data_IF_397582920007
#
_entry.id   IF_397582920007
#
_cell.length_a   1.000
_cell.length_b   1.000
_cell.length_c   1.000
_cell.angle_alpha   90.00
_cell.angle_beta   90.00
_cell.angle_gamma   90.00
#
_symmetry.space_group_name_H-M   'P 1'
#
loop_
_entity.id
_entity.type
_entity.pdbx_description
1 polymer ?
#
# COMPACT_ATOMS: atom_id res chain seq x y z
N UNK A 1 -12.88 3.48 -21.63
CA UNK A 1 -11.87 2.72 -20.62
C UNK A 1 -13.10 2.35 -19.52
N UNK A 2 -12.89 0.97 -19.37
CA UNK A 2 -13.93 0.84 -18.03
C UNK A 2 -13.55 0.97 -16.82
N UNK A 3 -14.26 1.07 -15.68
CA UNK A 3 -14.12 1.90 -14.52
C UNK A 3 -12.45 1.01 -13.56
N UNK A 4 -13.30 -0.39 -14.06
CA UNK A 4 -11.98 -0.99 -13.26
C UNK A 4 -10.50 -1.22 -13.88
N UNK A 5 -10.76 -1.18 -16.15
CA UNK A 5 -9.22 -1.17 -16.05
C UNK A 5 -8.23 0.56 -15.70
N UNK A 6 -9.49 1.49 -15.82
CA UNK A 6 -8.89 3.25 -15.08
C UNK A 6 -8.31 2.44 -13.69
N UNK A 7 -8.77 2.11 -12.26
CA UNK A 7 -8.41 1.59 -11.50
C UNK A 7 -7.00 0.74 -11.53
N UNK A 8 -6.96 -0.15 -12.21
CA UNK A 8 -5.63 -0.93 -12.49
C UNK A 8 -4.66 -0.63 -13.15
N UNK A 9 -4.88 0.56 -14.03
CA UNK A 9 -4.00 1.69 -14.86
C UNK A 9 -3.12 2.21 -13.65
N UNK A 10 -4.15 2.89 -13.32
CA UNK A 10 -3.16 3.51 -12.00
C UNK A 10 -2.70 3.56 -10.92
N UNK A 11 -3.48 1.93 -10.55
CA UNK A 11 -2.04 1.38 -9.08
C UNK A 11 -0.97 0.76 -9.96
N UNK A 12 -0.95 0.61 -11.36
CA UNK A 12 0.17 -0.07 -11.96
C UNK A 12 1.03 1.45 -12.08
N UNK A 13 0.67 1.74 -12.65
CA UNK A 13 1.55 3.60 -12.76
C UNK A 13 2.50 3.86 -10.84
N UNK A 14 1.20 3.34 -10.32
CA UNK A 14 2.02 3.89 -8.96
C UNK A 14 3.19 2.46 -8.63
N UNK A 15 2.37 1.35 -8.72
CA UNK A 15 3.70 0.45 -8.44
C UNK A 15 5.03 0.53 -9.06
N UNK A 16 4.66 1.00 -10.53
CA UNK A 16 5.90 1.09 -11.15
C UNK A 16 6.82 2.13 -10.97
N UNK A 17 6.52 3.20 -10.08
CA UNK A 17 6.73 4.46 -9.94
C UNK A 17 7.82 4.23 -8.97
N UNK A 18 7.65 3.23 -7.77
CA UNK A 18 8.26 2.75 -6.56
C UNK A 18 8.62 1.59 -6.46
N UNK A 19 8.75 0.87 -7.67
CA UNK A 19 8.78 -0.62 -7.66
C UNK A 19 10.60 -1.03 -7.11
N UNK A 20 11.74 0.08 -7.07
CA UNK A 20 12.63 0.26 -6.50
C UNK A 20 12.67 0.10 -5.02
N UNK A 21 12.15 0.84 -4.50
CA UNK A 21 11.61 1.06 -2.76
C UNK A 21 10.76 -0.31 -2.56
N UNK A 22 9.97 -0.74 -3.79
CA UNK A 22 9.56 -2.22 -3.56
C UNK A 22 9.88 -3.28 -2.74
N UNK A 23 10.59 -3.21 -4.16
CA UNK A 23 11.77 -4.17 -4.35
C UNK A 23 12.94 -4.21 -3.11
N UNK A 24 13.78 -2.98 -2.71
CA UNK A 24 14.64 -2.71 -1.85
C UNK A 24 13.75 -3.25 -0.28
N UNK A 25 12.47 -3.10 0.30
CA UNK A 25 12.09 -3.36 1.25
C UNK A 25 11.73 -4.55 1.26
N UNK A 26 11.17 -5.52 0.39
CA UNK A 26 10.54 -7.02 0.20
C UNK A 26 11.81 -7.79 1.21
N UNK A 27 13.47 -7.20 0.74
CA UNK A 27 13.99 -7.90 1.42
C UNK A 27 14.05 -7.84 2.94
N UNK A 28 13.87 -7.47 3.48
CA UNK A 28 14.04 -7.27 5.11
C UNK A 28 12.19 -8.26 5.53
N UNK A 29 11.40 -8.69 4.89
CA UNK A 29 10.39 -9.51 4.30
C UNK A 29 10.52 -10.51 4.94
N UNK A 30 10.65 -11.35 5.90
CA UNK A 30 10.75 -13.40 5.96
C UNK A 30 10.02 -14.05 5.01
N UNK A 31 10.42 -15.13 4.74
CA UNK A 31 9.34 -16.20 4.36
C UNK A 31 9.46 -16.96 5.42
N UNK A 32 8.08 -17.17 6.16
CA UNK A 32 7.97 -18.11 7.56
C UNK A 32 7.86 -19.84 6.93
N UNK A 33 8.29 -20.31 5.80
CA UNK A 33 8.37 -21.30 5.00
C UNK A 33 9.10 -21.43 3.93
N UNK A 34 10.00 -23.03 4.06
CA UNK A 34 10.71 -22.91 2.93
C UNK A 34 10.50 -22.77 1.58
N UNK A 35 10.49 -21.73 0.97
CA UNK A 35 9.83 -21.47 -0.37
C UNK A 35 11.19 -21.25 -1.57
N UNK A 36 11.03 -21.24 -2.79
CA UNK A 36 11.67 -20.83 -4.02
C UNK A 36 11.48 -19.41 -3.90
N UNK A 37 12.74 -18.69 -4.17
CA UNK A 37 13.04 -17.27 -4.03
C UNK A 37 11.75 -16.59 -4.92
N UNK A 38 10.86 -15.47 -4.79
CA UNK A 38 10.52 -15.07 -5.43
C UNK A 38 10.72 -14.03 -6.49
N UNK A 39 12.08 -14.31 -6.42
CA UNK A 39 13.53 -13.77 -7.86
C UNK A 39 13.06 -14.86 -8.98
N UNK A 40 12.50 -15.83 -8.20
CA UNK A 40 12.39 -17.08 -9.09
C UNK A 40 10.86 -17.77 -9.73
N UNK A 41 10.08 -17.44 -8.62
CA UNK A 41 8.49 -17.71 -9.39
C UNK A 41 7.99 -16.08 -8.51
N UNK A 42 8.03 -15.01 -9.21
CA UNK A 42 7.33 -14.29 -8.90
C UNK A 42 6.11 -13.83 -9.57
N UNK A 43 5.08 -12.64 -9.53
CA UNK A 43 3.98 -12.10 -10.26
C UNK A 43 4.54 -10.84 -11.23
N UNK A 44 4.52 -11.46 -12.20
CA UNK A 44 4.97 -10.45 -13.35
C UNK A 44 3.65 -9.76 -14.03
N UNK A 45 3.80 -8.14 -14.30
CA UNK A 45 2.47 -7.69 -14.84
C UNK A 45 3.29 -7.01 -15.63
N UNK A 46 2.89 -6.70 -17.10
CA UNK A 46 2.96 -5.71 -18.20
C UNK A 46 2.64 -3.86 -17.94
N UNK A 47 3.69 -3.04 -18.12
CA UNK A 47 3.55 -1.84 -18.21
C UNK A 47 4.32 -1.17 -18.78
N UNK A 48 3.13 -1.05 -20.03
CA UNK A 48 3.95 0.12 -21.70
C UNK A 48 5.52 -0.79 -21.90
N UNK A 49 5.29 -2.73 -22.32
CA UNK A 49 6.27 -3.33 -22.75
C UNK A 49 7.65 -3.65 -21.67
N UNK A 50 7.52 -3.47 -20.62
CA UNK A 50 8.32 -3.35 -19.46
C UNK A 50 7.47 -4.41 -18.57
N UNK A 51 7.90 -5.69 -18.77
CA UNK A 51 7.96 -6.95 -17.61
C UNK A 51 8.42 -6.42 -15.84
N UNK A 52 7.42 -6.23 -14.76
CA UNK A 52 7.89 -5.79 -13.66
C UNK A 52 7.70 -6.69 -13.16
N UNK A 53 8.59 -7.50 -12.44
CA UNK A 53 8.79 -8.36 -11.31
C UNK A 53 8.79 -7.97 -9.41
N UNK A 54 7.15 -7.94 -9.39
CA UNK A 54 7.01 -7.88 -7.78
C UNK A 54 7.17 -9.26 -7.55
N UNK A 55 6.79 -8.75 -5.34
CA UNK A 55 6.96 -10.06 -4.44
C UNK A 55 5.57 -10.33 -4.32
N UNK A 56 5.40 -11.72 -4.14
CA UNK A 56 4.12 -12.15 -3.79
C UNK A 56 3.56 -11.74 -2.45
N UNK A 57 1.89 -11.80 -3.02
CA UNK A 57 0.85 -11.07 -2.21
C UNK A 57 1.28 -10.90 -0.84
N UNK A 58 2.27 -11.62 0.26
CA UNK A 58 2.28 -11.49 1.59
C UNK A 58 3.20 -10.50 1.96
N UNK A 59 4.71 -11.13 0.90
CA UNK A 59 5.25 -10.18 1.10
C UNK A 59 5.36 -8.70 0.29
N UNK A 60 4.62 -8.41 -0.34
CA UNK A 60 3.93 -7.55 -0.72
C UNK A 60 3.29 -6.54 -0.29
N UNK A 61 2.16 -6.79 0.57
CA UNK A 61 1.68 -6.18 2.02
C UNK A 61 2.50 -5.99 2.79
N UNK A 62 2.98 -6.79 3.34
CA UNK A 62 4.07 -6.39 4.36
C UNK A 62 4.58 -5.46 3.97
N UNK A 63 5.81 -5.30 3.03
CA UNK A 63 6.91 -4.58 2.36
C UNK A 63 5.84 -2.82 2.51
N UNK A 64 4.56 -2.80 1.72
CA UNK A 64 3.93 -1.48 1.87
C UNK A 64 3.53 -1.05 3.21
N UNK A 65 3.27 -1.78 4.21
CA UNK A 65 2.71 -1.44 5.77
C UNK A 65 4.03 -1.23 5.91
N UNK A 66 5.28 -1.80 5.42
CA UNK A 66 6.70 -1.45 6.27
C UNK A 66 7.12 -0.15 5.45
N UNK A 67 6.60 0.04 4.18
CA UNK A 67 7.26 1.13 3.54
C UNK A 67 6.06 2.73 4.42
N UNK A 68 5.40 2.27 5.53
CA UNK A 68 4.61 3.41 5.89
C UNK A 68 3.17 3.18 5.26
N UNK A 69 2.61 2.62 4.32
CA UNK A 69 1.63 2.88 3.48
C UNK A 69 0.49 1.51 4.03
N UNK A 70 -0.44 1.34 4.28
CA UNK A 70 -1.45 -0.02 3.69
C UNK A 70 -1.37 0.23 2.29
N UNK A 71 -1.45 -0.63 1.59
CA UNK A 71 -1.70 -1.26 -0.26
C UNK A 71 -2.86 -1.01 -0.67
N UNK A 72 -4.16 -1.22 0.60
CA UNK A 72 -5.06 -0.36 -0.34
C UNK A 72 -5.24 1.37 -0.19
N UNK A 73 -3.95 2.37 0.13
CA UNK A 73 -3.90 3.13 -0.40
C UNK A 73 -3.31 3.42 -1.72
N UNK A 74 -2.92 2.35 -2.17
CA UNK A 74 -2.31 2.83 -3.61
C UNK A 74 -3.24 2.95 -4.86
N UNK A 75 -4.67 2.92 -4.50
CA UNK A 75 -5.45 3.09 -5.03
C UNK A 75 -5.88 4.58 -4.99
N UNK A 76 -5.39 5.48 -4.21
CA UNK A 76 -5.82 7.14 -3.73
C UNK A 76 -5.88 7.52 -5.10
N UNK A 77 -5.08 7.64 -6.10
CA UNK A 77 -5.22 8.66 -7.61
C UNK A 77 -6.51 7.81 -8.32
N UNK A 78 -6.65 6.51 -8.35
CA UNK A 78 -8.52 6.34 -8.97
C UNK A 78 -9.43 7.38 -7.76
N UNK A 79 -9.08 6.75 -6.32
CA UNK A 79 -10.21 7.51 -5.50
C UNK A 79 -10.70 8.71 -6.02
N UNK A 80 -9.42 9.61 -5.85
CA UNK A 80 -9.11 10.89 -6.11
C UNK A 80 -10.08 11.65 -7.29
N UNK A 81 -9.77 10.81 -8.71
CA UNK A 81 -10.38 10.90 -9.76
C UNK A 81 -12.06 10.62 -9.69
N UNK A 82 -11.96 9.63 -8.68
CA UNK A 82 -13.85 9.01 -8.85
C UNK A 82 -14.35 10.46 -8.09
N UNK A 83 -14.12 11.03 -7.24
CA UNK A 83 -14.67 11.75 -6.60
C UNK A 83 -14.94 12.84 -6.84
N UNK A 84 -14.03 13.56 -8.40
CA UNK A 84 -13.68 14.70 -8.89
C UNK A 84 -14.99 14.69 -10.22
N UNK A 85 -15.15 13.11 -10.25
CA UNK A 85 -15.96 13.13 -11.77
C UNK A 85 -17.34 12.48 -10.86
N UNK A 86 -17.56 12.74 -9.89
CA UNK A 86 -19.24 12.23 -9.39
C UNK A 86 -19.17 10.87 -9.55
N UNK A 87 -18.53 10.26 -9.59
CA UNK A 87 -18.44 8.58 -9.84
C UNK A 87 -18.42 7.78 -8.57
N UNK A 88 -18.25 8.29 -7.55
CA UNK A 88 -17.56 7.93 -6.20
C UNK A 88 -19.16 7.14 -5.61
N UNK A 89 -20.51 7.52 -5.80
CA UNK A 89 -21.44 7.19 -5.01
C UNK A 89 -21.73 5.86 -5.59
N UNK A 90 -21.49 5.70 -6.96
CA UNK A 90 -21.83 4.66 -7.51
C UNK A 90 -20.64 3.44 -7.14
N UNK A 91 -19.52 3.66 -6.93
CA UNK A 91 -18.42 2.84 -6.31
C UNK A 91 -19.00 2.54 -5.54
N UNK A 92 -19.23 3.50 -4.41
CA UNK A 92 -19.87 2.95 -2.93
C UNK A 92 -20.86 1.92 -2.86
N UNK A 93 -22.08 2.51 -3.80
CA UNK A 93 -23.03 1.42 -3.82
C UNK A 93 -22.37 -0.46 -4.06
N UNK A 94 -21.52 -0.65 -4.81
CA UNK A 94 -21.46 -1.60 -5.07
C UNK A 94 -19.97 -2.09 -4.11
N UNK A 95 -19.19 -1.59 -3.88
CA UNK A 95 -17.96 -1.63 -2.68
C UNK A 95 -18.31 -0.61 -1.16
N UNK A 96 -19.98 -1.10 -0.53
CA UNK A 96 -20.19 0.07 1.24
C UNK A 96 -19.39 -0.19 1.69
N UNK A 97 -18.09 -1.34 2.15
CA UNK A 97 -17.47 -0.96 3.06
C UNK A 97 -15.80 -0.23 2.77
N UNK A 98 -15.59 0.06 1.43
CA UNK A 98 -14.80 1.02 0.97
C UNK A 98 -14.47 1.54 1.87
N UNK A 99 -15.17 2.67 2.77
CA UNK A 99 -14.63 3.89 3.70
C UNK A 99 -14.13 2.98 5.35
N UNK A 100 -15.31 1.82 5.19
CA UNK A 100 -14.59 1.49 6.43
C UNK A 100 -13.58 0.84 6.54
N UNK A 101 -12.98 -0.05 5.69
CA UNK A 101 -11.70 -0.68 5.43
C UNK A 101 -10.45 0.39 5.22
N UNK A 102 -10.82 1.36 4.74
CA UNK A 102 -9.59 2.68 4.53
C UNK A 102 -9.56 3.34 6.08
N UNK A 103 -10.68 3.65 6.89
CA UNK A 103 -10.66 3.88 8.03
C UNK A 103 -9.81 2.72 9.04
N UNK A 104 -10.10 1.55 8.59
CA UNK A 104 -9.44 0.60 10.09
C UNK A 104 -7.97 1.03 9.24
N UNK A 105 -7.81 0.68 8.20
CA UNK A 105 -6.16 0.86 7.37
C UNK A 105 -5.23 2.31 7.68
N UNK A 106 -6.07 2.97 8.17
CA UNK A 106 -5.70 4.84 8.50
C UNK A 106 -4.92 4.35 9.94
N UNK A 107 -5.07 3.99 10.02
CA UNK A 107 -4.40 3.47 11.85
C UNK A 107 -3.15 2.88 11.55
N UNK A 108 -2.67 2.52 10.28
CA UNK A 108 -1.31 1.69 10.09
C UNK A 108 -0.47 3.01 9.13
N UNK A 109 -1.10 3.87 8.92
CA UNK A 109 -0.41 4.49 7.92
C UNK A 109 0.29 5.98 9.11
N UNK A 110 1.52 6.02 7.92
CA UNK A 110 2.72 6.97 8.83
C UNK A 110 3.08 7.49 7.53
N UNK A 111 3.03 8.84 7.49
CA UNK A 111 3.33 9.92 6.82
C UNK A 111 4.82 10.18 6.56
N UNK A 112 4.99 10.43 7.64
CA UNK A 112 6.60 10.65 8.02
C UNK A 112 7.82 9.45 7.31
N UNK A 113 6.95 8.56 7.35
CA UNK A 113 7.88 7.18 6.90
C UNK A 113 7.32 6.82 5.56
N UNK A 114 6.53 7.20 5.07
CA UNK A 114 6.04 7.08 3.74
C UNK A 114 6.85 8.31 3.27
N UNK A 115 6.91 9.41 3.24
CA UNK A 115 7.69 10.90 2.37
C UNK A 115 9.57 10.21 2.71
N UNK A 116 9.42 9.92 3.24
CA UNK A 116 11.19 9.04 3.63
C UNK A 116 11.74 8.22 2.70
N UNK A 117 10.73 7.11 2.60
CA UNK A 117 11.02 5.60 2.00
C UNK A 117 10.30 5.69 0.99
N UNK A 118 9.55 6.52 0.38
CA UNK A 118 8.81 6.50 -1.05
C UNK A 118 9.38 7.88 -1.58
N UNK A 119 8.20 9.25 -1.57
CA UNK A 119 8.43 10.28 -1.71
C UNK A 119 7.10 11.00 -1.01
N UNK A 120 6.80 12.51 -1.21
CA UNK A 120 5.72 13.38 -0.74
C UNK A 120 4.82 13.45 -1.45
N UNK A 121 4.79 12.90 -3.15
CA UNK A 121 4.14 12.59 -4.09
C UNK A 121 2.89 11.85 -3.36
N UNK A 122 2.74 10.81 -2.92
CA UNK A 122 1.95 9.64 -2.23
C UNK A 122 1.28 10.17 -1.56
N UNK A 123 2.00 10.81 -0.46
CA UNK A 123 1.86 11.22 1.50
C UNK A 123 0.73 12.25 0.97
N UNK A 124 0.67 12.99 -0.09
CA UNK A 124 0.19 14.12 -0.55
C UNK A 124 -1.64 13.79 -1.24
N UNK A 125 -1.31 12.34 -1.99
CA UNK A 125 -2.31 11.99 -2.59
C UNK A 125 -3.35 11.03 -1.78
N UNK A 126 -2.62 10.33 -0.33
CA UNK A 126 -3.22 9.68 0.34
C UNK A 126 -3.78 10.68 1.27
N UNK A 127 -3.67 11.84 2.11
CA UNK A 127 -3.67 12.83 2.35
C UNK A 127 -5.20 13.47 2.25
N UNK A 128 -4.92 13.81 0.48
CA UNK A 128 -5.84 14.38 -0.04
C UNK A 128 -7.03 13.54 -0.14
N UNK A 129 -7.45 11.66 -0.36
CA UNK A 129 -8.41 11.06 -0.19
C UNK A 129 -9.14 10.95 1.21
N UNK A 130 -8.03 10.70 2.14
CA UNK A 130 -8.70 10.84 3.80
C UNK A 130 -9.37 12.21 3.87
N UNK A 131 -8.93 13.29 2.89
CA UNK A 131 -9.84 14.25 3.87
C UNK A 131 -11.20 14.59 2.74
N UNK A 132 -11.02 13.99 1.60
CA UNK A 132 -12.27 13.43 0.54
C UNK A 132 -13.48 12.72 1.48
N UNK A 133 -12.94 11.59 2.21
CA UNK A 133 -13.58 10.43 2.52
C UNK A 133 -14.11 11.15 4.45
N UNK A 134 -13.36 11.82 4.50
CA UNK A 134 -13.48 12.59 5.97
C UNK A 134 -12.96 11.52 7.17
N UNK A 135 -11.94 11.33 6.97
CA UNK A 135 -10.92 9.83 7.60
C UNK A 135 -10.20 10.76 8.05
N UNK A 136 -10.04 10.71 9.60
CA UNK A 136 -9.07 11.14 10.54
C UNK A 136 -8.35 9.85 10.91
N UNK A 137 -7.02 9.54 10.64
CA UNK A 137 -5.99 8.52 10.78
C UNK A 137 -6.23 8.70 12.84
N UNK A 138 -6.03 7.15 13.28
CA UNK A 138 -6.27 7.30 14.56
C UNK A 138 -4.92 6.29 14.51
N UNK A 139 -3.58 6.68 14.65
CA UNK A 139 -2.20 5.90 14.48
C UNK A 139 -1.91 4.89 15.97
N UNK A 140 -1.66 3.78 15.56
CA UNK A 140 -1.55 2.90 16.71
C UNK A 140 0.26 3.27 17.35
N UNK A 141 0.56 3.90 18.57
CA UNK A 141 1.62 4.71 19.27
C UNK A 141 2.87 3.96 19.05
N UNK A 142 2.62 2.66 19.06
CA UNK A 142 3.48 1.56 19.37
C UNK A 142 3.66 0.85 17.81
N UNK A 143 2.79 0.91 17.16
CA UNK A 143 3.32 0.60 15.59
C UNK A 143 4.10 1.83 14.77
N UNK A 144 3.97 2.78 15.44
CA UNK A 144 4.44 4.41 14.69
C UNK A 144 6.18 3.99 15.15
N UNK A 145 6.05 3.94 16.79
CA UNK A 145 7.34 4.06 16.71
C UNK A 145 8.24 2.55 16.49
N UNK A 146 7.78 1.88 16.08
CA UNK A 146 8.94 0.72 15.76
C UNK A 146 8.66 0.55 14.03
N UNK A 147 7.84 1.48 13.27
CA UNK A 147 7.93 1.76 12.01
C UNK A 147 9.03 2.42 11.37
N UNK A 148 9.21 3.78 12.47
CA UNK A 148 9.95 4.50 12.27
C UNK A 148 11.42 4.05 12.52
N UNK A 149 11.67 3.37 12.89
CA UNK A 149 13.27 2.67 12.95
C UNK A 149 13.52 1.81 11.93
N UNK A 150 14.94 1.87 11.66
CA UNK A 150 15.00 0.95 10.14
C UNK A 150 14.42 -0.51 10.52
N UNK A 151 14.46 -0.57 9.39
CA UNK A 151 13.86 -2.23 8.99
C UNK A 151 14.67 -3.04 9.16
N UNK A 152 14.51 -3.87 10.46
CA UNK A 152 14.80 -5.61 10.20
C UNK A 152 14.13 -6.26 10.68
N UNK A 153 14.13 -7.46 9.95
CA UNK A 153 13.34 -9.08 10.58
C UNK A 153 12.46 -8.45 12.15
N UNK A 154 13.38 -8.15 13.08
CA UNK A 154 12.24 -8.39 14.20
C UNK A 154 11.67 -7.39 13.91
N UNK A 155 11.72 -6.57 13.56
CA UNK A 155 10.86 -5.34 13.42
C UNK A 155 9.46 -4.92 12.70
N UNK A 156 9.51 -5.81 11.64
CA UNK A 156 8.81 -6.10 10.52
C UNK A 156 7.60 -7.58 11.05
N UNK A 157 8.27 -8.72 11.90
CA UNK A 157 7.45 -8.91 12.90
C UNK A 157 6.27 -8.24 13.75
N UNK A 158 7.46 -7.65 14.48
CA UNK A 158 6.60 -6.62 15.94
C UNK A 158 5.34 -6.17 15.25
N UNK A 159 5.56 -5.65 14.07
CA UNK A 159 4.67 -4.49 13.29
C UNK A 159 3.50 -5.30 13.02
N UNK A 160 3.88 -6.59 12.14
CA UNK A 160 2.65 -7.93 12.01
C UNK A 160 2.03 -8.33 13.59
N UNK A 161 2.78 -8.22 14.48
CA UNK A 161 1.70 -8.68 15.83
C UNK A 161 0.68 -7.75 15.89
N UNK A 162 1.01 -6.76 15.77
CA UNK A 162 0.08 -5.56 16.03
C UNK A 162 -0.80 -5.49 15.06
N UNK A 163 -0.90 -5.60 14.20
CA UNK A 163 -1.37 -5.37 12.85
C UNK A 163 -2.75 -7.05 12.82
N UNK A 164 -2.12 -7.72 13.41
CA UNK A 164 -2.92 -9.25 13.78
C UNK A 164 -2.45 -10.19 12.40
N UNK A 165 -1.77 -9.74 11.34
CA UNK A 165 -1.20 -9.96 10.32
C UNK A 165 -0.12 -9.87 9.35
N UNK A 166 0.97 -10.90 8.98
CA UNK A 166 1.81 -10.30 8.04
C UNK A 166 1.65 -9.18 6.93
N UNK A 167 1.53 -10.00 5.84
CA UNK A 167 0.53 -9.46 4.69
C UNK A 167 -0.48 -10.38 4.12
#
# INVERSE_FOLDING_TARGET
>A
MSRGARASENYRKTIAKYLDSLIKYSSYIQSTRDRIEWREYGRTFSLEDKLLSVPRAIVYTATWYTLGIPPTFLDAEFVIESYKSDEIDEILNYMPYLIEEWKYEAQFYEPSVAARRLDETIVKKINEVLDYMAIKPEPIESYRKILELNPVEPHVIALAKIRCFLG
#
